data_IF_365129174588
#
_entry.id   IF_365129174588
#
_cell.length_a   1.000
_cell.length_b   1.000
_cell.length_c   1.000
_cell.angle_alpha   90.00
_cell.angle_beta   90.00
_cell.angle_gamma   90.00
#
_symmetry.space_group_name_H-M   'P 1'
#
loop_
_entity.id
_entity.type
_entity.pdbx_description
1 polymer ?
#
# COMPACT_ATOMS: atom_id res chain seq x y z
N UNK A 1 -11.73 -8.54 -0.74
CA UNK A 1 -12.69 -9.93 -0.30
C UNK A 1 -13.20 -10.03 1.22
N UNK A 2 -14.55 -11.19 0.84
CA UNK A 2 -15.06 -11.35 2.05
C UNK A 2 -14.83 -12.70 2.85
N UNK A 3 -13.75 -13.69 2.55
CA UNK A 3 -13.87 -15.14 3.14
C UNK A 3 -12.31 -15.19 2.71
N UNK A 4 -11.66 -15.99 3.15
CA UNK A 4 -10.46 -16.69 3.17
C UNK A 4 -10.37 -17.97 1.78
N UNK A 5 -9.52 -17.69 1.03
CA UNK A 5 -9.36 -18.69 -0.06
C UNK A 5 -8.37 -19.61 0.93
N UNK A 6 -8.05 -21.18 0.65
CA UNK A 6 -7.94 -22.49 1.01
C UNK A 6 -6.32 -22.54 1.24
N UNK A 7 -5.80 -21.14 1.83
CA UNK A 7 -4.33 -20.72 2.22
C UNK A 7 -3.56 -21.91 1.96
N UNK A 8 -4.10 -23.03 3.44
CA UNK A 8 -3.27 -24.13 3.47
C UNK A 8 -3.02 -25.10 2.33
N UNK A 9 -3.82 -25.40 1.02
CA UNK A 9 -4.29 -26.35 -0.37
C UNK A 9 -3.25 -25.39 -1.03
N UNK A 10 -3.38 -24.23 -1.18
CA UNK A 10 -2.30 -23.15 -2.04
C UNK A 10 -1.42 -23.41 -1.74
N UNK A 11 -0.82 -23.25 -0.62
CA UNK A 11 0.97 -23.46 0.13
C UNK A 11 1.18 -24.86 -0.50
N UNK A 12 0.48 -26.08 -0.16
CA UNK A 12 0.85 -27.20 -0.25
C UNK A 12 0.77 -27.15 -1.94
N UNK A 13 0.05 -26.25 -3.04
CA UNK A 13 0.19 -26.81 -4.41
C UNK A 13 1.41 -25.35 -4.92
N UNK A 14 2.18 -24.69 -4.49
CA UNK A 14 3.69 -24.36 -4.40
C UNK A 14 3.69 -23.07 -4.11
N UNK A 15 2.23 -22.11 -3.88
CA UNK A 15 2.48 -20.48 -3.66
C UNK A 15 3.11 -19.63 -3.31
N UNK A 16 3.80 -18.79 -3.13
CA UNK A 16 5.29 -18.16 -2.92
C UNK A 16 4.83 -17.48 -1.45
N UNK A 17 3.61 -16.94 -1.88
CA UNK A 17 2.56 -15.65 -0.80
C UNK A 17 1.50 -15.60 -0.95
N UNK A 18 0.91 -15.05 -0.20
CA UNK A 18 -0.79 -14.24 0.03
C UNK A 18 -0.84 -13.20 -0.38
N UNK A 19 -1.78 -13.01 -1.22
CA UNK A 19 -1.78 -11.53 -1.21
C UNK A 19 -3.12 -10.64 -1.41
N UNK A 20 -3.48 -9.56 -1.43
CA UNK A 20 -4.75 -9.08 -1.37
C UNK A 20 -4.99 -7.64 -2.34
N UNK A 21 -3.50 -7.93 -3.41
CA UNK A 21 -3.38 -6.86 -4.38
C UNK A 21 -4.60 -6.73 -5.54
N UNK A 22 -4.82 -5.27 -5.55
CA UNK A 22 -6.40 -4.64 -6.08
C UNK A 22 -7.30 -4.55 -5.75
N UNK A 23 -7.63 -5.59 -4.06
CA UNK A 23 -8.68 -5.04 -3.27
C UNK A 23 -8.13 -5.51 -1.74
N UNK A 24 -7.60 -4.42 -1.44
CA UNK A 24 -7.10 -4.47 0.00
C UNK A 24 -8.45 -4.78 0.89
N UNK A 25 -7.99 -6.01 1.68
CA UNK A 25 -8.38 -6.54 2.77
C UNK A 25 -8.73 -5.55 4.34
N UNK A 26 -10.21 -4.63 4.41
CA UNK A 26 -10.35 -3.57 5.39
C UNK A 26 -10.96 -4.66 6.56
N UNK A 27 -11.38 -6.03 6.63
CA UNK A 27 -11.88 -6.51 7.80
C UNK A 27 -10.54 -6.66 8.76
N UNK A 28 -10.56 -6.13 9.52
CA UNK A 28 -9.62 -6.49 10.76
C UNK A 28 -9.51 -8.21 11.05
N UNK A 29 -10.86 -9.21 11.38
CA UNK A 29 -10.78 -10.42 11.42
C UNK A 29 -10.42 -11.20 10.62
N UNK A 30 -10.32 -10.83 9.12
CA UNK A 30 -10.35 -11.70 8.21
C UNK A 30 -8.52 -11.08 7.88
N UNK A 31 -8.45 -10.16 7.64
CA UNK A 31 -6.68 -10.16 7.84
C UNK A 31 -6.22 -10.73 9.03
N UNK A 32 -6.38 -10.94 10.18
CA UNK A 32 -5.74 -11.56 11.56
C UNK A 32 -6.04 -12.74 10.85
N UNK A 33 -6.87 -13.28 10.57
CA UNK A 33 -7.11 -14.79 9.79
C UNK A 33 -6.00 -15.25 9.25
N UNK A 34 -6.14 -14.46 8.23
CA UNK A 34 -4.77 -14.83 6.83
C UNK A 34 -3.37 -14.76 7.28
N UNK A 35 -3.28 -13.70 8.39
CA UNK A 35 -1.78 -13.75 9.01
C UNK A 35 -1.73 -15.12 9.85
N UNK A 36 -2.52 -15.39 10.31
CA UNK A 36 -2.51 -16.77 11.37
C UNK A 36 -2.39 -17.99 10.27
N UNK A 37 -3.33 -17.88 9.46
CA UNK A 37 -2.73 -19.23 8.77
C UNK A 37 -1.36 -19.25 7.56
N UNK A 38 -1.30 -17.88 7.22
CA UNK A 38 0.20 -17.61 6.69
C UNK A 38 1.62 -17.92 7.55
N UNK A 39 1.29 -17.76 9.35
CA UNK A 39 2.52 -18.38 10.13
C UNK A 39 2.10 -19.86 10.02
N UNK A 40 1.34 -20.39 9.86
CA UNK A 40 1.00 -22.12 9.81
C UNK A 40 1.75 -22.27 8.43
N UNK A 41 1.50 -22.02 7.20
CA UNK A 41 2.58 -21.87 6.24
C UNK A 41 3.58 -22.21 5.76
N UNK A 42 3.79 -20.49 6.73
CA UNK A 42 5.48 -20.47 6.13
C UNK A 42 5.24 -18.90 4.99
N UNK A 43 4.20 -18.91 4.76
CA UNK A 43 4.11 -17.86 3.57
C UNK A 43 3.69 -16.34 3.96
N UNK A 44 4.61 -15.41 3.29
CA UNK A 44 4.07 -14.25 3.65
C UNK A 44 2.73 -14.07 3.46
N UNK A 45 2.20 -12.96 3.42
CA UNK A 45 0.68 -11.75 3.53
C UNK A 45 1.53 -10.74 2.70
N UNK A 46 1.72 -10.64 1.32
CA UNK A 46 1.75 -9.54 0.76
C UNK A 46 0.64 -8.97 0.62
N UNK A 47 0.86 -7.43 0.79
CA UNK A 47 -0.23 -6.12 1.34
C UNK A 47 -0.37 -4.69 0.54
N UNK A 48 -1.52 -4.36 -0.18
CA UNK A 48 -1.72 -3.98 -0.98
C UNK A 48 -2.26 -2.70 -0.04
N UNK A 49 -2.10 -1.63 0.27
CA UNK A 49 -2.61 -0.52 1.42
C UNK A 49 -3.32 0.41 0.96
N UNK A 50 -4.75 -0.10 1.32
CA UNK A 50 -5.63 1.19 0.91
C UNK A 50 -7.23 0.72 1.14
N UNK A 51 -7.59 1.93 2.01
CA UNK A 51 -8.69 1.79 2.73
C UNK A 51 -9.47 2.84 1.87
N UNK A 52 -10.47 1.97 1.52
CA UNK A 52 -11.53 2.26 0.13
C UNK A 52 -12.46 3.04 0.26
N UNK A 53 -12.70 3.48 1.82
CA UNK A 53 -13.48 4.48 2.04
C UNK A 53 -13.37 5.88 2.22
N UNK A 54 -11.87 5.75 1.66
CA UNK A 54 -10.78 6.89 1.59
C UNK A 54 -10.17 7.35 0.52
N UNK A 55 -10.63 6.61 -0.51
CA UNK A 55 -9.77 6.35 -1.73
C UNK A 55 -11.32 6.58 -3.65
N UNK A 56 -12.36 6.71 -2.69
CA UNK A 56 -13.75 6.08 -3.64
C UNK A 56 -13.66 7.64 -4.52
N UNK A 57 -13.34 6.95 -5.53
CA UNK A 57 -13.23 8.21 -6.31
C UNK A 57 -11.97 9.15 -7.00
N UNK A 58 -10.98 9.17 -5.86
CA UNK A 58 -9.73 9.54 -5.87
C UNK A 58 -9.30 9.68 -7.48
N UNK A 59 -8.09 10.25 -7.90
CA UNK A 59 -7.49 10.37 -8.66
C UNK A 59 -6.16 10.63 -8.78
N UNK A 60 -5.42 11.64 -7.47
CA UNK A 60 -3.84 11.19 -7.71
C UNK A 60 -3.71 11.89 -6.14
N UNK A 61 -2.54 11.78 -5.49
CA UNK A 61 -2.51 12.33 -3.83
C UNK A 61 -2.94 13.28 -3.51
N UNK A 62 -4.03 13.01 -2.64
CA UNK A 62 -3.95 14.99 -1.70
C UNK A 62 -3.04 15.65 -1.23
N UNK A 63 -2.65 16.76 -1.99
CA UNK A 63 -2.10 17.82 -1.73
C UNK A 63 -2.52 18.96 -2.54
N UNK A 64 -1.36 20.15 -2.35
CA UNK A 64 -0.83 20.83 -3.29
C UNK A 64 -1.55 20.66 -4.47
N UNK A 65 -1.14 19.98 -5.44
CA UNK A 65 -1.40 19.76 -6.51
C UNK A 65 -2.13 19.12 -7.06
N UNK A 66 -3.05 18.89 -6.11
CA UNK A 66 -4.57 17.94 -6.01
C UNK A 66 -5.61 19.18 -6.29
N UNK A 67 -5.29 20.00 -5.20
CA UNK A 67 -6.24 21.31 -5.13
C UNK A 67 -6.23 22.28 -6.32
N UNK A 68 -5.12 22.54 -7.02
CA UNK A 68 -4.56 23.20 -7.53
C UNK A 68 -5.16 22.83 -9.21
N UNK A 69 -5.33 21.69 -9.53
CA UNK A 69 -6.10 21.08 -10.14
C UNK A 69 -7.56 20.73 -10.28
N UNK A 70 -8.29 20.46 -9.26
CA UNK A 70 -9.52 20.21 -8.67
C UNK A 70 -9.81 19.21 -8.87
N UNK A 71 -8.75 18.35 -8.87
CA UNK A 71 -9.08 16.89 -8.73
C UNK A 71 -9.14 16.12 -7.41
N UNK A 72 -9.95 14.43 -7.51
CA UNK A 72 -10.46 14.22 -5.88
C UNK A 72 -8.89 13.53 -5.71
N UNK A 73 -8.60 14.13 -4.33
CA UNK A 73 -7.13 13.46 -3.92
C UNK A 73 -7.29 12.05 -2.75
N UNK A 74 -6.39 11.12 -2.92
CA UNK A 74 -6.29 10.13 -2.16
C UNK A 74 -5.61 11.07 -0.85
N UNK A 75 -5.71 10.71 0.23
CA UNK A 75 -4.78 11.16 1.67
C UNK A 75 -3.91 9.93 1.77
N UNK A 76 -2.87 10.37 2.65
CA UNK A 76 -1.67 9.70 2.98
C UNK A 76 -2.29 8.81 4.28
N UNK A 77 -2.90 8.73 4.76
CA UNK A 77 -4.33 8.37 5.89
C UNK A 77 -5.01 6.77 5.08
N UNK A 78 -5.05 6.91 4.30
CA UNK A 78 -5.76 5.62 3.42
C UNK A 78 -4.69 4.63 3.19
N UNK A 79 -3.06 4.76 3.10
CA UNK A 79 -2.47 3.68 3.31
C UNK A 79 -1.88 3.47 4.44
N UNK A 80 -1.74 4.36 5.35
CA UNK A 80 -1.23 4.29 6.38
C UNK A 80 -1.52 3.96 7.63
N UNK A 81 -2.96 3.98 7.78
CA UNK A 81 -4.29 3.37 8.75
C UNK A 81 -4.02 1.89 8.55
N UNK A 82 -3.76 1.34 7.73
CA UNK A 82 -4.18 -0.29 6.85
C UNK A 82 -2.96 -0.96 6.86
N UNK A 83 -1.41 -0.03 6.82
CA UNK A 83 -0.42 -0.66 7.33
C UNK A 83 0.07 -0.73 8.93
N UNK A 84 -0.23 0.52 9.67
CA UNK A 84 -0.82 0.30 10.98
C UNK A 84 -1.17 -0.58 11.79
N UNK A 85 -2.84 -1.04 11.36
CA UNK A 85 -3.24 -2.02 11.72
C UNK A 85 -2.25 -3.37 11.44
N UNK A 86 -2.49 -3.40 10.01
CA UNK A 86 -1.33 -4.84 10.21
C UNK A 86 -0.49 -5.49 10.57
N UNK A 87 0.52 -4.35 11.04
CA UNK A 87 1.82 -4.12 11.92
C UNK A 87 1.32 -4.54 12.95
N UNK A 88 0.55 -4.70 13.84
CA UNK A 88 -0.30 -5.07 15.08
C UNK A 88 -0.79 -6.01 14.89
N UNK A 89 -1.68 -6.81 13.87
CA UNK A 89 -2.06 -8.00 13.46
C UNK A 89 -0.99 -9.12 13.41
N UNK A 90 0.39 -8.09 12.17
CA UNK A 90 1.51 -9.23 12.17
C UNK A 90 1.89 -9.71 13.86
N UNK A 91 2.18 -8.38 14.54
CA UNK A 91 3.13 -8.64 16.32
C UNK A 91 2.08 -9.81 16.86
N UNK A 92 0.62 -9.67 17.16
CA UNK A 92 -0.02 -10.66 17.58
C UNK A 92 -0.21 -12.11 17.00
N UNK A 93 0.42 -12.01 15.56
CA UNK A 93 -0.02 -13.46 15.10
C UNK A 93 1.30 -13.91 14.97
N UNK A 94 2.22 -13.22 14.86
CA UNK A 94 4.20 -13.54 14.51
C UNK A 94 4.13 -13.96 13.25
N UNK A 95 3.46 -13.75 12.19
CA UNK A 95 2.89 -13.75 10.79
C UNK A 95 4.38 -12.96 10.46
N UNK A 96 4.74 -13.27 9.00
CA UNK A 96 5.21 -12.09 7.80
C UNK A 96 4.51 -11.35 7.53
N UNK A 97 4.51 -9.99 7.37
CA UNK A 97 4.19 -9.47 6.55
C UNK A 97 4.85 -8.85 5.85
N UNK A 98 4.32 -8.25 4.49
CA UNK A 98 5.05 -7.77 3.22
C UNK A 98 4.27 -6.71 2.77
N UNK A 99 4.93 -5.10 3.17
CA UNK A 99 3.94 -4.00 2.43
C UNK A 99 4.55 -3.66 1.30
N UNK A 100 3.50 -3.61 0.55
CA UNK A 100 3.79 -3.54 -1.37
C UNK A 100 3.64 -1.92 -1.50
N UNK A 101 4.66 -1.68 -2.59
CA UNK A 101 5.04 -0.06 -3.13
C UNK A 101 4.82 0.74 -2.05
N UNK A 102 5.25 1.07 -0.90
CA UNK A 102 5.36 2.06 -0.22
C UNK A 102 5.49 3.88 -0.76
N UNK A 103 4.66 4.39 -0.29
CA UNK A 103 4.41 5.77 -1.03
C UNK A 103 4.19 6.99 -0.14
N UNK A 104 4.28 6.72 1.32
CA UNK A 104 4.04 7.90 2.38
C UNK A 104 5.07 7.52 3.45
N UNK A 105 5.65 8.73 3.95
CA UNK A 105 6.59 8.77 5.10
C UNK A 105 6.17 8.47 6.06
N UNK A 106 4.65 8.85 6.74
CA UNK A 106 4.43 7.82 7.85
C UNK A 106 4.08 6.42 7.87
N UNK A 107 3.65 5.69 6.73
CA UNK A 107 3.96 4.20 6.33
C UNK A 107 4.88 3.49 6.96
N UNK A 108 6.50 4.64 6.20
CA UNK A 108 7.94 3.89 6.69
C UNK A 108 8.13 4.10 8.44
N UNK A 109 7.19 5.55 9.15
CA UNK A 109 7.23 5.17 10.64
C UNK A 109 6.70 3.96 11.11
N UNK A 110 5.23 3.61 10.80
CA UNK A 110 5.07 2.25 10.94
C UNK A 110 5.56 1.19 11.65
N UNK A 111 6.60 0.76 9.46
CA UNK A 111 7.23 -0.04 9.55
C UNK A 111 8.30 -0.22 10.39
N UNK A 112 9.36 0.73 10.76
CA UNK A 112 10.31 1.17 11.50
C UNK A 112 9.80 0.45 13.13
N UNK A 113 8.43 1.33 13.56
CA UNK A 113 8.32 1.05 15.03
C UNK A 113 8.01 -0.43 15.05
N UNK A 114 7.09 -0.87 14.11
CA UNK A 114 6.87 -2.50 13.91
C UNK A 114 8.66 -3.28 14.07
N UNK A 115 8.85 -3.06 13.17
CA UNK A 115 10.24 -3.41 13.27
C UNK A 115 11.12 -3.54 14.55
N UNK A 116 11.61 -2.67 15.12
CA UNK A 116 11.66 -1.93 16.94
C UNK A 116 11.52 -2.96 17.74
N UNK A 117 9.91 -3.79 17.38
CA UNK A 117 9.43 -4.18 18.58
C UNK A 117 9.97 -5.79 18.09
N UNK A 118 10.28 -6.16 17.23
CA UNK A 118 10.62 -7.58 16.49
C UNK A 118 9.67 -7.80 15.71
N UNK A 119 9.00 -6.91 15.34
CA UNK A 119 7.36 -8.07 13.99
C UNK A 119 8.22 -8.02 13.13
N UNK A 120 8.04 -9.21 12.24
CA UNK A 120 8.00 -9.31 11.27
C UNK A 120 8.05 -8.92 9.81
N UNK A 121 8.31 -7.74 9.48
CA UNK A 121 7.40 -6.97 8.69
C UNK A 121 8.90 -6.43 7.07
N UNK A 122 8.25 -6.72 6.29
CA UNK A 122 9.21 -6.54 5.02
C UNK A 122 8.06 -5.46 4.04
N UNK A 123 9.23 -4.65 3.18
CA UNK A 123 8.32 -3.54 2.49
C UNK A 123 9.36 -3.62 1.30
N UNK A 124 8.55 -3.14 0.21
CA UNK A 124 8.89 -2.56 -1.21
C UNK A 124 8.83 -1.55 -1.34
N UNK A 125 9.31 -0.90 -2.50
CA UNK A 125 9.21 0.84 -2.99
C UNK A 125 9.46 0.54 -4.88
N UNK A 126 8.44 1.01 -5.53
CA UNK A 126 8.72 0.98 -6.77
C UNK A 126 9.53 1.92 -7.62
N UNK A 127 10.11 2.14 -8.60
CA UNK A 127 10.95 3.13 -9.52
C UNK A 127 10.45 4.54 -9.54
N UNK A 128 9.12 4.51 -9.98
CA UNK A 128 8.18 5.73 -9.92
C UNK A 128 7.72 6.50 -9.25
N UNK A 129 7.67 5.99 -7.68
CA UNK A 129 7.59 6.71 -6.24
C UNK A 129 9.04 6.74 -5.70
N UNK A 130 10.35 6.37 -6.13
CA UNK A 130 11.59 7.23 -6.17
C UNK A 130 12.22 8.15 -7.04
N UNK A 131 11.58 8.27 -7.96
CA UNK A 131 12.08 9.12 -8.93
C UNK A 131 10.60 9.96 -9.54
N UNK A 132 9.99 9.99 -9.42
CA UNK A 132 8.24 10.95 -9.67
C UNK A 132 7.78 11.61 -8.52
N UNK A 133 7.13 12.76 -8.75
CA UNK A 133 6.39 13.58 -7.86
C UNK A 133 4.43 13.55 -8.42
N UNK A 134 4.10 14.07 -7.54
CA UNK A 134 2.70 14.60 -8.44
C UNK A 134 2.74 15.51 -8.89
N UNK A 135 4.12 16.22 -8.82
CA UNK A 135 4.38 17.47 -9.66
C UNK A 135 3.92 17.58 -11.06
N UNK A 136 4.55 16.24 -11.57
CA UNK A 136 4.54 15.87 -13.01
C UNK A 136 2.83 15.99 -13.69
N UNK A 137 1.70 15.52 -12.51
CA UNK A 137 0.47 15.84 -13.04
C UNK A 137 -0.10 17.09 -13.02
N UNK A 138 1.18 18.08 -12.47
CA UNK A 138 0.83 19.38 -12.90
C UNK A 138 1.37 19.95 -13.97
N UNK A 139 1.92 18.96 -14.97
CA UNK A 139 2.98 19.98 -16.19
C UNK A 139 4.42 19.84 -15.60
N UNK A 140 4.87 19.44 -14.33
CA UNK A 140 6.22 19.79 -14.11
C UNK A 140 7.31 18.82 -13.26
N UNK A 141 8.32 18.51 -14.66
CA UNK A 141 9.39 17.67 -14.42
C UNK A 141 10.57 18.43 -13.77
N UNK A 142 11.26 17.44 -12.61
CA UNK A 142 12.56 18.36 -12.01
C UNK A 142 13.67 18.77 -12.73
N UNK A 143 13.35 17.94 -14.15
CA UNK A 143 14.74 17.98 -14.80
C UNK A 143 14.20 18.66 -16.55
N UNK A 144 12.76 19.13 -16.51
CA UNK A 144 12.35 19.87 -17.78
C UNK A 144 12.55 21.44 -17.93
N UNK A 145 13.51 22.10 -18.76
CA UNK A 145 13.33 23.41 -19.29
C UNK A 145 11.88 23.82 -19.34
N UNK A 146 11.31 22.89 -20.04
CA UNK A 146 9.87 23.33 -20.36
C UNK A 146 8.98 22.56 -19.62
N UNK A 147 7.30 23.54 -19.34
CA UNK A 147 6.47 22.78 -18.69
C UNK A 147 5.76 21.58 -19.84
N UNK A 148 5.37 20.59 -19.24
CA UNK A 148 4.74 19.42 -19.91
C UNK A 148 3.08 19.59 -19.91
N UNK A 149 2.76 19.14 -20.44
CA UNK A 149 1.20 19.33 -20.37
C UNK A 149 0.37 18.81 -18.79
N UNK A 150 -0.10 19.72 -18.07
CA UNK A 150 -1.07 19.08 -17.51
C UNK A 150 -2.29 18.03 -17.63
N UNK A 151 -2.36 16.93 -16.45
CA UNK A 151 -3.43 16.09 -16.88
C UNK A 151 -2.52 14.72 -17.06
N UNK A 152 -1.78 14.10 -17.52
CA UNK A 152 -1.33 13.50 -18.00
C UNK A 152 -1.68 12.23 -17.38
N UNK A 153 -2.73 11.68 -18.01
CA UNK A 153 -3.21 10.01 -17.06
C UNK A 153 -2.30 9.06 -16.98
N UNK A 154 -0.95 9.11 -18.22
CA UNK A 154 0.08 7.86 -17.53
C UNK A 154 0.90 8.12 -16.29
N UNK A 155 0.70 9.25 -15.04
CA UNK A 155 0.74 9.55 -13.72
C UNK A 155 -0.21 8.38 -13.24
N UNK A 156 -0.85 7.65 -13.43
CA UNK A 156 -2.31 7.48 -12.59
C UNK A 156 -1.65 6.16 -12.17
N UNK A 157 -0.81 6.03 -10.94
CA UNK A 157 -0.54 4.57 -10.50
C UNK A 157 -1.09 4.59 -9.07
N UNK A 158 -1.26 3.28 -8.36
CA UNK A 158 -2.07 2.93 -7.70
C UNK A 158 -0.48 2.12 -6.62
N UNK A 159 -0.15 2.74 -5.50
CA UNK A 159 -1.01 3.83 -4.87
C UNK A 159 -0.19 5.29 -5.81
N UNK A 160 -0.87 6.58 -5.42
CA UNK A 160 -0.55 7.86 -5.94
C UNK A 160 0.90 8.14 -6.02
N UNK A 161 1.64 8.49 -6.89
CA UNK A 161 2.62 10.08 -6.71
C UNK A 161 2.64 10.83 -5.49
N UNK A 162 3.07 11.25 -4.94
CA UNK A 162 3.19 12.15 -3.83
C UNK A 162 4.55 13.13 -3.88
#
# INVERSE_FOLDING_TARGET
GKALADLVELANAGVVAYSDDGDCVTDSALMRNALAYSRTTGRPVVQHAEDRALTTGAQMHEGSVSARLGLPGWPRAAEEVIVARDCELAALTGAHLHVAHVSSAGTLDFIRRARSRGVHVTAEVTPHHLTLTDALVGGHWWSATASLPAYDTRTKVNPPLR
#
